data_IF_975864768162
#
_entry.id   IF_975864768162
#
_cell.length_a   1.000
_cell.length_b   1.000
_cell.length_c   1.000
_cell.angle_alpha   90.00
_cell.angle_beta   90.00
_cell.angle_gamma   90.00
#
_symmetry.space_group_name_H-M   'P 1'
#
loop_
_entity.id
_entity.type
_entity.pdbx_description
1 polymer ?
#
# COMPACT_ATOMS: atom_id res chain seq x y z
N UNK A 1 12.94 13.60 -32.91
CA UNK A 1 11.94 14.18 -32.70
C UNK A 1 10.55 14.04 -33.55
N UNK A 2 11.08 13.94 -34.91
CA UNK A 2 10.66 14.46 -36.12
C UNK A 2 10.20 13.39 -37.02
N UNK A 3 10.82 12.06 -37.16
CA UNK A 3 10.71 11.15 -38.39
C UNK A 3 9.78 9.92 -37.96
N UNK A 4 8.91 9.81 -37.11
CA UNK A 4 8.13 8.97 -36.63
C UNK A 4 6.27 9.50 -36.06
N UNK A 5 5.31 8.85 -36.23
CA UNK A 5 4.25 9.73 -35.53
C UNK A 5 4.26 9.11 -34.42
N UNK A 6 4.05 10.69 -33.45
CA UNK A 6 3.44 10.38 -31.73
C UNK A 6 2.89 9.35 -31.09
N UNK A 7 4.06 8.83 -30.17
CA UNK A 7 3.98 7.94 -29.64
C UNK A 7 4.58 7.74 -28.55
N UNK A 8 4.03 6.84 -27.21
CA UNK A 8 4.94 6.92 -26.18
C UNK A 8 6.23 6.40 -25.87
N UNK A 9 6.36 5.29 -26.83
CA UNK A 9 7.14 5.15 -27.07
C UNK A 9 9.01 6.04 -27.35
N UNK A 10 8.42 7.10 -28.43
CA UNK A 10 8.94 7.93 -28.71
C UNK A 10 9.61 8.86 -27.58
N UNK A 11 8.96 8.95 -27.08
CA UNK A 11 9.28 9.75 -25.74
C UNK A 11 10.30 9.03 -25.09
N UNK A 12 9.77 7.59 -25.00
CA UNK A 12 11.09 6.70 -23.70
C UNK A 12 11.96 6.72 -24.84
N UNK A 13 12.35 6.69 -26.14
CA UNK A 13 13.53 6.59 -26.66
C UNK A 13 14.00 7.76 -27.04
N UNK A 14 13.46 9.23 -26.99
CA UNK A 14 14.38 10.35 -26.74
C UNK A 14 14.72 10.12 -25.57
N UNK A 15 14.38 10.23 -24.39
CA UNK A 15 15.07 9.76 -22.97
C UNK A 15 15.79 8.84 -22.96
N UNK A 16 15.94 7.50 -23.12
CA UNK A 16 16.62 6.71 -23.36
C UNK A 16 18.52 7.37 -24.01
N UNK A 17 18.17 8.10 -25.19
CA UNK A 17 19.08 8.53 -26.32
C UNK A 17 20.00 9.73 -25.55
N UNK A 18 18.91 10.45 -25.13
CA UNK A 18 19.73 11.86 -24.19
C UNK A 18 20.08 11.40 -23.24
N UNK A 19 20.08 10.55 -22.07
CA UNK A 19 20.71 9.88 -20.97
C UNK A 19 22.04 9.09 -21.33
N UNK A 20 21.97 8.38 -22.44
CA UNK A 20 23.23 8.30 -23.00
C UNK A 20 24.12 9.11 -23.97
N UNK A 21 23.49 10.18 -24.97
CA UNK A 21 24.29 11.47 -24.91
C UNK A 21 24.70 12.48 -24.49
N UNK A 22 23.76 12.55 -23.57
CA UNK A 22 24.10 13.93 -22.86
C UNK A 22 25.39 13.54 -21.54
N UNK A 23 25.11 12.01 -20.73
CA UNK A 23 25.53 11.46 -20.00
C UNK A 23 25.17 12.26 -18.40
N UNK A 24 23.67 12.07 -18.32
CA UNK A 24 22.43 12.73 -17.89
C UNK A 24 21.53 12.13 -17.62
N UNK A 25 21.25 12.13 -16.11
CA UNK A 25 19.67 11.34 -15.57
C UNK A 25 18.60 11.67 -16.53
N UNK A 26 17.62 10.89 -16.09
CA UNK A 26 16.45 11.81 -17.24
C UNK A 26 15.46 11.58 -16.15
N UNK A 27 13.97 11.81 -17.10
CA UNK A 27 12.68 11.76 -15.95
C UNK A 27 11.18 11.54 -16.81
N UNK A 28 10.73 10.63 -17.33
CA UNK A 28 9.63 10.89 -17.35
C UNK A 28 8.61 11.04 -16.68
N UNK A 29 7.77 12.29 -17.07
CA UNK A 29 6.81 12.88 -15.80
C UNK A 29 5.05 12.46 -16.95
N UNK A 30 4.30 12.22 -16.42
CA UNK A 30 3.34 11.81 -16.44
C UNK A 30 1.75 12.52 -16.15
N UNK A 31 1.53 13.07 -16.08
CA UNK A 31 0.18 13.86 -15.79
C UNK A 31 -1.06 14.07 -16.46
N UNK A 32 -2.02 13.96 -15.62
CA UNK A 32 -3.55 14.63 -16.35
C UNK A 32 -4.25 14.00 -14.87
N UNK A 33 -5.88 14.07 -14.91
CA UNK A 33 -6.84 13.39 -14.20
C UNK A 33 -6.92 11.85 -13.49
N UNK A 34 -7.73 12.05 -12.68
CA UNK A 34 -7.72 10.65 -12.08
C UNK A 34 -8.57 9.96 -13.53
N UNK A 35 -8.11 8.19 -13.97
CA UNK A 35 -8.21 7.68 -14.93
C UNK A 35 -7.67 8.04 -16.27
N UNK A 36 -7.12 8.94 -16.49
CA UNK A 36 -6.28 9.58 -17.72
C UNK A 36 -5.27 8.73 -18.46
N UNK A 37 -5.15 7.82 -18.11
CA UNK A 37 -4.00 6.74 -18.69
C UNK A 37 -2.51 6.79 -18.04
N UNK A 38 -2.42 7.80 -17.48
CA UNK A 38 -1.14 7.86 -16.21
C UNK A 38 -0.34 6.39 -16.02
N UNK A 39 -1.05 5.64 -15.81
CA UNK A 39 -0.35 4.11 -15.38
C UNK A 39 -0.05 4.21 -16.67
N UNK A 40 -1.42 3.34 -17.53
CA UNK A 40 -0.64 2.84 -18.93
C UNK A 40 0.36 3.26 -19.44
N UNK A 41 0.18 4.58 -19.52
CA UNK A 41 1.74 5.16 -20.20
C UNK A 41 2.72 4.57 -19.70
N UNK A 42 2.89 5.20 -18.41
CA UNK A 42 4.09 4.76 -17.46
C UNK A 42 4.33 3.45 -17.61
N UNK A 43 3.47 2.27 -18.23
CA UNK A 43 3.96 1.00 -17.85
C UNK A 43 4.42 0.57 -19.53
N UNK A 44 4.15 1.43 -20.21
CA UNK A 44 4.42 1.17 -21.57
C UNK A 44 5.88 1.65 -21.85
N UNK A 45 5.95 2.96 -21.43
CA UNK A 45 7.76 3.61 -21.13
C UNK A 45 8.45 2.46 -20.64
N UNK A 46 8.25 2.22 -19.16
CA UNK A 46 9.12 0.68 -18.95
C UNK A 46 8.93 -0.29 -19.63
N UNK A 47 8.41 -1.04 -20.31
CA UNK A 47 8.14 -1.78 -21.52
C UNK A 47 9.62 -2.20 -22.61
N UNK A 48 9.30 -0.18 -22.93
CA UNK A 48 10.43 0.03 -23.96
C UNK A 48 11.78 0.04 -23.32
N UNK A 49 12.15 0.41 -22.31
CA UNK A 49 13.20 0.23 -22.14
C UNK A 49 13.42 -1.15 -21.72
N UNK A 50 12.97 -1.68 -21.26
CA UNK A 50 13.28 -3.47 -20.99
C UNK A 50 13.66 -3.83 -22.65
N UNK A 51 13.04 -3.82 -23.74
CA UNK A 51 13.02 -4.54 -24.45
C UNK A 51 14.13 -3.46 -25.64
N UNK A 52 14.56 -2.05 -25.35
CA UNK A 52 15.49 -1.71 -26.23
C UNK A 52 16.61 -1.82 -25.58
N UNK A 53 16.92 -2.09 -24.67
CA UNK A 53 18.51 -1.63 -23.46
C UNK A 53 19.12 -3.42 -23.11
N UNK A 54 18.59 -4.45 -23.53
CA UNK A 54 18.97 -5.67 -23.96
C UNK A 54 19.23 -6.20 -22.38
N UNK A 55 17.94 -7.21 -21.71
CA UNK A 55 18.72 -8.04 -20.74
C UNK A 55 19.31 -8.47 -20.20
N UNK A 56 20.47 -8.40 -19.73
CA UNK A 56 21.88 -8.73 -18.71
C UNK A 56 21.06 -9.89 -18.48
N UNK A 57 21.88 -11.23 -18.64
CA UNK A 57 21.37 -12.15 -18.66
C UNK A 57 20.65 -12.34 -17.36
N UNK A 58 19.80 -13.64 -17.11
CA UNK A 58 19.18 -14.05 -15.92
C UNK A 58 18.25 -13.35 -14.87
N UNK A 59 18.55 -11.67 -14.97
CA UNK A 59 17.39 -11.34 -14.12
C UNK A 59 16.22 -10.48 -15.38
N UNK A 60 15.32 -11.00 -15.37
CA UNK A 60 13.83 -9.73 -15.80
C UNK A 60 13.51 -8.83 -14.97
N UNK A 61 14.39 -8.03 -14.60
CA UNK A 61 13.95 -6.75 -14.32
C UNK A 61 12.97 -6.28 -14.34
N UNK A 62 12.54 -6.32 -15.73
CA UNK A 62 10.89 -6.07 -16.30
C UNK A 62 10.21 -6.75 -15.97
N UNK A 63 10.44 -7.60 -15.38
CA UNK A 63 8.74 -8.72 -15.12
C UNK A 63 8.71 -8.66 -13.85
N UNK A 64 9.93 -8.38 -13.23
CA UNK A 64 10.33 -7.98 -11.20
C UNK A 64 9.34 -6.44 -11.25
N UNK A 65 9.74 -5.67 -11.96
CA UNK A 65 9.21 -3.97 -11.95
C UNK A 65 7.14 -4.31 -12.75
N UNK A 66 7.00 -4.97 -13.51
CA UNK A 66 5.63 -5.19 -13.56
C UNK A 66 4.53 -5.98 -12.50
N UNK A 67 5.39 -6.99 -12.00
CA UNK A 67 5.31 -8.10 -10.81
C UNK A 67 5.05 -7.03 -9.38
N UNK A 68 5.53 -5.74 -9.21
CA UNK A 68 5.54 -5.16 -8.48
C UNK A 68 4.02 -4.50 -8.37
N UNK A 69 3.44 -3.81 -9.49
CA UNK A 69 1.96 -3.50 -10.12
C UNK A 69 0.90 -4.07 -8.70
N UNK A 70 0.80 -5.20 -9.02
CA UNK A 70 -0.41 -5.84 -8.34
C UNK A 70 -0.45 -5.96 -6.69
N UNK A 71 0.84 -5.54 -6.35
CA UNK A 71 1.03 -5.82 -4.86
C UNK A 71 0.73 -3.82 -4.17
N UNK A 72 1.69 -3.14 -5.38
CA UNK A 72 1.43 -1.71 -5.29
C UNK A 72 0.02 -1.34 -5.05
N UNK A 73 -1.00 -1.86 -6.38
CA UNK A 73 -2.13 -1.61 -6.29
C UNK A 73 -3.24 -2.09 -5.04
N UNK A 74 -2.91 -3.11 -4.71
CA UNK A 74 -3.55 -3.70 -3.73
C UNK A 74 -3.36 -2.84 -2.29
N UNK A 75 -2.32 -2.41 -2.41
CA UNK A 75 -1.67 -1.70 -0.72
C UNK A 75 -2.43 -0.12 -0.96
N UNK A 76 -2.24 0.70 -2.23
CA UNK A 76 -2.54 1.63 -2.45
C UNK A 76 -3.27 1.92 -3.40
N UNK A 77 -4.09 1.22 -3.64
CA UNK A 77 -5.53 1.81 -4.56
C UNK A 77 -6.50 1.38 -4.09
N UNK A 78 -7.76 2.44 -4.24
CA UNK A 78 -9.07 2.01 -3.66
C UNK A 78 -10.28 2.78 -4.85
N UNK A 79 -11.37 2.23 -4.91
CA UNK A 79 -12.16 2.68 -5.23
C UNK A 79 -12.71 3.94 -5.09
N UNK A 80 -12.88 5.22 -5.96
CA UNK A 80 -13.81 6.49 -5.75
C UNK A 80 -14.83 6.74 -6.45
N UNK A 81 -15.41 7.76 -6.34
CA UNK A 81 -16.73 7.89 -6.98
C UNK A 81 -16.20 8.38 -8.47
N UNK A 82 -14.98 8.61 -8.71
CA UNK A 82 -14.15 8.92 -10.12
C UNK A 82 -13.35 7.62 -10.44
N UNK A 83 -13.10 6.44 -10.10
CA UNK A 83 -12.44 5.47 -10.56
C UNK A 83 -12.24 4.50 -9.42
N UNK A 84 -13.02 3.35 -10.21
CA UNK A 84 -12.60 1.84 -9.65
C UNK A 84 -11.40 1.58 -9.08
N UNK A 85 -10.41 2.13 -9.36
CA UNK A 85 -9.15 2.01 -9.13
C UNK A 85 -7.95 2.56 -8.51
N UNK A 86 -8.12 4.14 -8.21
CA UNK A 86 -7.50 5.00 -7.89
C UNK A 86 -6.43 5.00 -7.08
N UNK A 87 -5.06 5.90 -7.33
CA UNK A 87 -3.71 5.58 -7.26
C UNK A 87 -4.04 6.44 -5.93
N UNK A 88 -4.13 6.13 -4.60
CA UNK A 88 -3.99 7.12 -3.41
C UNK A 88 -2.67 7.42 -3.03
N UNK A 89 -1.67 7.14 -3.74
CA UNK A 89 -0.41 7.67 -3.27
C UNK A 89 0.67 8.40 -4.70
N UNK A 90 1.26 8.98 -4.84
CA UNK A 90 2.61 9.10 -6.00
C UNK A 90 3.63 7.90 -6.02
N UNK A 91 3.54 7.40 -7.11
CA UNK A 91 4.58 6.64 -7.46
C UNK A 91 6.18 7.47 -8.01
N UNK A 92 7.10 6.74 -7.93
CA UNK A 92 8.46 7.08 -8.77
C UNK A 92 9.27 6.04 -8.90
N UNK A 93 9.61 5.90 -10.16
CA UNK A 93 10.13 4.39 -10.38
C UNK A 93 11.40 5.00 -11.26
N UNK A 94 12.51 4.68 -10.40
CA UNK A 94 14.35 4.96 -10.97
C UNK A 94 14.28 3.81 -11.99
N UNK A 95 14.57 3.90 -12.78
CA UNK A 95 15.23 2.51 -13.55
C UNK A 95 16.71 2.50 -13.45
N UNK A 96 17.57 1.75 -13.08
CA UNK A 96 18.78 1.96 -13.05
C UNK A 96 19.70 1.01 -14.38
N UNK A 97 20.46 1.81 -15.01
CA UNK A 97 21.25 1.41 -16.58
C UNK A 97 22.58 1.52 -15.81
N UNK A 98 23.51 0.51 -16.65
CA UNK A 98 24.68 0.38 -16.24
C UNK A 98 25.65 0.79 -17.23
N UNK A 99 27.15 0.57 -17.55
CA UNK A 99 27.68 2.05 -18.36
C UNK A 99 27.88 1.22 -19.38
N UNK A 100 26.71 0.37 -19.72
CA UNK A 100 26.93 0.17 -21.23
C UNK A 100 25.17 0.14 -22.04
N UNK A 101 24.41 1.11 -21.08
CA UNK A 101 23.06 1.67 -20.89
C UNK A 101 22.02 0.37 -20.67
N UNK A 102 22.36 -0.77 -20.33
CA UNK A 102 21.97 -1.64 -20.05
C UNK A 102 20.92 -1.97 -18.93
N UNK A 103 19.61 -2.27 -18.96
CA UNK A 103 18.83 -2.29 -17.55
C UNK A 103 19.86 -2.94 -16.63
N UNK A 104 19.94 -2.55 -15.35
CA UNK A 104 20.57 -3.28 -13.87
C UNK A 104 19.43 -3.73 -12.45
N UNK A 105 18.68 -2.61 -12.66
CA UNK A 105 17.94 -3.08 -11.04
C UNK A 105 16.59 -1.89 -12.03
N UNK A 106 15.42 -1.95 -10.36
CA UNK A 106 14.84 -0.33 -10.32
C UNK A 106 14.60 -0.01 -8.84
N UNK A 107 14.66 1.40 -8.72
CA UNK A 107 14.13 1.78 -7.11
C UNK A 107 12.60 2.29 -7.08
N UNK A 108 11.84 1.55 -6.45
CA UNK A 108 10.52 2.27 -6.36
C UNK A 108 10.73 3.66 -4.89
N UNK A 109 10.40 4.88 -5.10
CA UNK A 109 9.79 6.25 -4.40
C UNK A 109 8.20 6.07 -4.05
N UNK A 110 7.50 6.48 -3.23
CA UNK A 110 6.49 6.46 -2.84
C UNK A 110 6.25 7.78 -2.09
N UNK A 111 4.94 8.89 -2.40
CA UNK A 111 4.84 9.92 -1.50
C UNK A 111 2.99 10.15 -1.75
N UNK A 112 3.37 10.46 -0.20
CA UNK A 112 1.39 11.22 0.09
C UNK A 112 0.58 10.27 -0.34
N UNK A 113 0.60 8.93 0.78
CA UNK A 113 0.11 7.78 0.82
C UNK A 113 -1.05 8.45 1.95
N UNK A 114 -2.55 8.10 1.24
CA UNK A 114 -4.16 8.61 1.81
C UNK A 114 -3.94 8.14 3.54
N UNK A 115 -3.70 8.54 3.91
CA UNK A 115 -3.85 7.58 5.18
C UNK A 115 -4.96 7.70 6.01
N UNK A 116 -6.28 8.44 5.91
CA UNK A 116 -7.43 8.73 5.91
C UNK A 116 -8.05 7.73 5.78
N UNK A 117 -8.09 7.43 4.36
CA UNK A 117 -8.64 6.11 3.71
C UNK A 117 -8.76 4.69 4.70
N UNK A 118 -7.84 4.56 5.36
CA UNK A 118 -7.98 3.19 6.24
C UNK A 118 -8.95 3.38 7.16
N UNK A 119 -9.07 4.19 7.75
CA UNK A 119 -10.53 4.67 8.48
C UNK A 119 -11.65 5.20 8.40
N UNK A 120 -11.48 6.00 7.27
CA UNK A 120 -12.27 7.00 6.76
C UNK A 120 -13.00 6.39 5.51
N UNK A 121 -14.18 6.44 4.61
CA UNK A 121 -14.91 6.23 3.53
C UNK A 121 -15.94 6.88 3.57
N UNK A 122 -16.41 7.74 2.36
CA UNK A 122 -17.73 8.46 1.45
C UNK A 122 -18.57 7.81 0.65
N UNK A 123 -19.53 7.45 1.06
CA UNK A 123 -20.49 6.94 0.07
C UNK A 123 -20.28 6.70 -1.21
N UNK A 124 -20.00 5.50 -1.55
CA UNK A 124 -19.75 4.86 -2.66
C UNK A 124 -18.75 4.86 -3.22
N UNK A 125 -17.38 4.88 -1.93
CA UNK A 125 -16.28 4.53 -1.94
C UNK A 125 -15.75 3.37 -1.39
N UNK A 126 -14.45 2.74 -1.40
CA UNK A 126 -14.10 1.87 -0.69
C UNK A 126 -12.49 2.15 0.45
N UNK A 127 -12.13 1.21 1.10
CA UNK A 127 -10.56 1.40 1.69
C UNK A 127 -9.72 0.92 0.35
N UNK A 128 -8.87 0.94 0.98
CA UNK A 128 -7.93 -0.04 0.49
C UNK A 128 -7.89 -1.49 -0.11
N UNK A 129 -7.96 -2.04 -1.67
CA UNK A 129 -8.55 -2.89 -2.25
C UNK A 129 -8.32 -4.38 -1.90
N UNK A 130 -6.73 -4.44 -0.59
CA UNK A 130 -6.10 -5.43 0.07
C UNK A 130 -7.23 -5.82 0.99
N UNK A 131 -8.27 -4.98 1.57
CA UNK A 131 -8.98 -5.54 2.82
C UNK A 131 -9.88 -6.13 2.14
N UNK A 132 -10.59 -5.54 0.77
CA UNK A 132 -11.98 -6.84 0.38
C UNK A 132 -10.98 -8.04 -0.06
N UNK A 133 -10.20 -8.09 -1.07
CA UNK A 133 -9.44 -9.25 -0.98
C UNK A 133 -9.15 -10.39 0.09
N UNK A 134 -9.06 -9.37 1.30
CA UNK A 134 -8.85 -10.48 2.44
C UNK A 134 -9.98 -11.16 3.27
N UNK A 135 -10.93 -9.65 3.02
CA UNK A 135 -11.96 -10.14 3.25
C UNK A 135 -13.13 -11.80 3.02
N UNK A 136 -12.95 -11.13 1.60
CA UNK A 136 -13.36 -12.03 -0.11
C UNK A 136 -12.77 -13.70 0.54
N UNK A 137 -11.24 -13.91 1.19
CA UNK A 137 -10.71 -14.22 1.22
C UNK A 137 -10.55 -15.42 2.43
N UNK A 138 -11.33 -14.94 3.52
CA UNK A 138 -12.16 -15.08 5.30
C UNK A 138 -12.49 -16.78 5.17
N UNK A 139 -12.49 -17.37 4.22
CA UNK A 139 -12.82 -18.58 3.88
C UNK A 139 -11.89 -19.69 4.33
N UNK A 140 -10.11 -18.97 3.65
CA UNK A 140 -9.39 -19.98 3.29
C UNK A 140 -9.07 -20.57 4.76
N UNK A 141 -8.42 -22.28 4.56
CA UNK A 141 -7.95 -22.58 5.81
C UNK A 141 -6.57 -21.81 6.61
N UNK A 142 -5.84 -21.23 5.64
CA UNK A 142 -5.03 -20.59 6.38
C UNK A 142 -4.94 -19.02 6.43
N UNK A 143 -6.52 -18.83 6.55
CA UNK A 143 -6.47 -17.04 6.96
C UNK A 143 -7.93 -17.62 8.15
N UNK A 144 -7.89 -18.76 8.35
CA UNK A 144 -8.70 -19.42 9.67
C UNK A 144 -8.55 -18.35 11.31
N UNK A 145 -7.10 -18.31 11.51
CA UNK A 145 -6.59 -17.99 12.31
C UNK A 145 -6.28 -16.19 12.44
N UNK A 146 -7.04 -15.47 11.44
CA UNK A 146 -7.69 -14.23 10.93
C UNK A 146 -8.80 -13.54 11.84
N UNK A 147 -9.28 -15.04 12.05
CA UNK A 147 -10.93 -14.78 12.59
C UNK A 147 -11.58 -13.38 11.62
N UNK A 148 -11.32 -13.52 10.28
CA UNK A 148 -12.10 -12.59 9.52
C UNK A 148 -13.37 -12.65 9.73
N UNK A 149 -14.22 -11.57 8.99
CA UNK A 149 -15.66 -11.47 8.44
C UNK A 149 -15.91 -11.13 6.76
N UNK A 150 -16.78 -10.80 6.47
CA UNK A 150 -16.63 -10.11 5.13
C UNK A 150 -16.55 -8.68 5.41
N UNK A 151 -16.55 -7.98 4.16
CA UNK A 151 -16.97 -6.57 4.19
C UNK A 151 -17.34 -5.76 4.99
N UNK A 152 -18.65 -6.41 5.19
CA UNK A 152 -19.74 -5.31 5.89
C UNK A 152 -19.38 -5.58 7.53
N UNK A 153 -18.84 -6.26 7.98
CA UNK A 153 -18.57 -6.49 8.99
C UNK A 153 -18.16 -5.18 9.30
N UNK A 154 -16.77 -5.31 9.04
CA UNK A 154 -15.88 -3.71 9.80
C UNK A 154 -16.03 -3.00 9.68
N UNK A 155 -16.12 -1.75 10.60
CA UNK A 155 -15.87 -0.50 10.14
C UNK A 155 -15.48 0.08 9.47
N UNK A 156 -13.83 -0.21 9.27
CA UNK A 156 -13.32 0.32 8.44
C UNK A 156 -13.08 -0.02 6.81
N UNK A 157 -14.24 -0.94 6.77
CA UNK A 157 -14.19 -1.39 5.31
C UNK A 157 -16.29 -0.86 4.60
N UNK A 158 -16.81 -0.89 5.76
CA UNK A 158 -18.63 -0.80 5.19
C UNK A 158 -18.91 0.29 5.42
N UNK A 159 -18.19 2.00 5.66
CA UNK A 159 -18.75 2.85 5.23
C UNK A 159 -19.51 3.76 4.16
N UNK A 160 -19.03 3.19 3.08
CA UNK A 160 -18.89 3.72 2.18
C UNK A 160 -19.93 2.87 1.03
N UNK A 161 -20.62 1.64 1.90
CA UNK A 161 -21.92 1.05 1.58
C UNK A 161 -21.64 0.08 -0.37
N UNK A 162 -20.48 0.21 -0.36
CA UNK A 162 -20.37 -0.39 -1.76
C UNK A 162 -19.14 -1.58 -1.68
N UNK A 163 -19.59 -2.39 -1.28
CA UNK A 163 -18.53 -3.86 -0.41
C UNK A 163 -17.85 -4.08 -2.30
N UNK A 164 -18.63 -4.12 -3.44
CA UNK A 164 -18.26 -4.89 -4.28
C UNK A 164 -18.00 -3.97 -5.55
N UNK A 165 -16.99 -3.88 -6.75
CA UNK A 165 -16.70 -3.40 -7.62
C UNK A 165 -16.95 -4.04 -9.07
N UNK A 166 -17.93 -3.80 -9.89
CA UNK A 166 -18.73 -4.61 -10.89
C UNK A 166 -17.38 -4.88 -12.06
N UNK A 167 -17.11 -5.85 -12.36
CA UNK A 167 -16.29 -6.73 -13.07
C UNK A 167 -15.14 -7.09 -12.36
N UNK A 168 -14.94 -6.80 -10.88
CA UNK A 168 -13.79 -7.06 -10.12
C UNK A 168 -13.96 -8.65 -9.05
N UNK A 169 -13.24 -9.69 -9.18
CA UNK A 169 -13.12 -10.64 -7.86
C UNK A 169 -11.72 -10.84 -7.05
N UNK A 170 -12.57 -9.99 -5.95
CA UNK A 170 -11.58 -9.50 -5.04
C UNK A 170 -11.04 -10.85 -4.51
N UNK A 171 -11.21 -12.20 -4.39
CA UNK A 171 -10.59 -13.37 -3.92
C UNK A 171 -9.66 -14.17 -5.42
N UNK A 172 -10.21 -13.91 -6.42
CA UNK A 172 -9.44 -13.64 -7.39
C UNK A 172 -7.95 -12.64 -7.47
N UNK A 173 -8.50 -11.38 -7.20
CA UNK A 173 -7.53 -10.71 -6.74
C UNK A 173 -5.71 -10.90 -5.49
N UNK A 174 -6.86 -11.53 -4.43
CA UNK A 174 -5.86 -12.11 -3.64
C UNK A 174 -4.80 -12.75 -3.98
N UNK A 175 -5.18 -13.64 -4.98
CA UNK A 175 -4.29 -14.83 -5.89
C UNK A 175 -3.19 -14.10 -6.60
N UNK A 176 -3.79 -13.12 -7.33
CA UNK A 176 -3.15 -12.59 -8.12
C UNK A 176 -1.72 -11.76 -7.10
N UNK A 177 -2.06 -11.01 -6.16
CA UNK A 177 -1.32 -10.32 -4.97
C UNK A 177 -0.35 -11.32 -4.22
N UNK A 178 -0.98 -12.43 -3.80
CA UNK A 178 0.12 -13.85 -3.41
C UNK A 178 1.12 -14.10 -4.31
N UNK A 179 1.13 -14.05 -5.63
CA UNK A 179 1.55 -14.66 -7.20
C UNK A 179 2.67 -13.71 -6.61
N UNK A 180 2.49 -12.36 -7.12
CA UNK A 180 3.28 -11.11 -7.14
C UNK A 180 4.32 -11.00 -6.08
N UNK A 181 3.37 -11.02 -5.05
CA UNK A 181 4.29 -10.67 -3.32
C UNK A 181 5.63 -12.60 -3.69
N UNK A 182 5.43 -13.64 -3.95
CA UNK A 182 6.09 -14.94 -4.21
C UNK A 182 6.88 -14.54 -5.17
N UNK A 183 6.56 -13.92 -6.76
CA UNK A 183 7.46 -13.08 -7.36
C UNK A 183 8.89 -12.39 -6.98
N UNK A 184 8.40 -11.72 -6.52
CA UNK A 184 8.92 -10.58 -5.60
C UNK A 184 9.98 -11.06 -4.32
N UNK A 185 10.02 -12.54 -4.27
CA UNK A 185 10.89 -13.23 -2.83
C UNK A 185 9.93 -12.67 -1.80
N UNK A 186 8.93 -12.17 -1.13
CA UNK A 186 8.21 -12.19 -0.08
C UNK A 186 7.59 -13.53 0.04
N UNK A 187 8.70 -14.52 0.75
CA UNK A 187 7.90 -15.75 1.04
C UNK A 187 6.68 -15.92 1.90
N UNK A 188 5.85 -16.77 2.03
CA UNK A 188 4.53 -17.34 2.61
C UNK A 188 4.71 -16.26 4.06
N UNK A 189 5.59 -16.93 4.84
CA UNK A 189 5.56 -16.68 6.70
C UNK A 189 5.79 -14.80 6.60
N UNK A 190 6.10 -14.18 5.30
CA UNK A 190 6.80 -12.67 5.48
C UNK A 190 5.16 -12.14 4.76
N UNK A 191 4.03 -12.88 4.04
CA UNK A 191 3.10 -13.03 3.33
C UNK A 191 1.65 -12.74 4.74
N UNK A 192 2.02 -14.26 5.48
CA UNK A 192 1.29 -14.09 6.54
C UNK A 192 1.38 -13.14 7.51
N UNK A 193 2.71 -12.96 7.72
CA UNK A 193 2.90 -11.32 8.56
C UNK A 193 2.16 -10.21 8.12
N UNK A 194 2.23 -10.07 6.68
CA UNK A 194 1.10 -8.90 6.25
C UNK A 194 -0.26 -8.92 6.54
N UNK A 195 -1.03 -10.22 6.27
CA UNK A 195 -2.26 -10.05 6.22
C UNK A 195 -3.00 -10.28 7.86
N UNK A 196 -1.89 -10.60 8.77
CA UNK A 196 -2.47 -10.59 10.09
C UNK A 196 -2.18 -9.15 10.53
N UNK A 197 -1.63 -8.48 10.10
CA UNK A 197 -1.33 -7.38 10.21
C UNK A 197 -2.64 -6.22 9.94
N UNK A 198 -3.20 -7.06 9.06
CA UNK A 198 -4.09 -6.18 7.71
C UNK A 198 -5.38 -6.56 8.94
N UNK A 199 -5.25 -7.65 9.22
CA UNK A 199 -6.47 -7.86 10.11
C UNK A 199 -6.26 -7.55 10.92
N UNK A 200 -5.50 -7.33 12.40
CA UNK A 200 -5.86 -6.87 13.48
C UNK A 200 -6.16 -5.07 13.18
N UNK A 201 -5.64 -4.65 11.97
CA UNK A 201 -6.18 -2.98 11.75
C UNK A 201 -7.91 -3.21 11.54
N UNK A 202 -8.43 -4.42 11.23
CA UNK A 202 -9.97 -3.93 10.73
C UNK A 202 -10.56 -4.54 11.99
N UNK A 203 -9.97 -5.68 12.60
CA UNK A 203 -10.66 -5.69 14.29
C UNK A 203 -10.17 -4.75 15.21
N UNK A 204 -8.93 -3.89 15.30
CA UNK A 204 -8.98 -2.46 15.90
C UNK A 204 -10.42 -1.95 15.52
N UNK A 205 -10.33 -1.56 14.35
CA UNK A 205 -11.63 -0.67 14.04
C UNK A 205 -12.76 -0.73 14.58
N UNK A 206 -13.50 -2.31 15.06
CA UNK A 206 -14.39 -2.78 15.66
C UNK A 206 -14.29 -2.45 17.06
N UNK A 207 -13.23 -2.13 17.75
CA UNK A 207 -13.24 -1.54 19.24
C UNK A 207 -14.07 -0.38 19.31
N UNK A 208 -14.90 -0.81 20.24
CA UNK A 208 -16.11 0.26 20.90
C UNK A 208 -15.46 0.59 22.00
N UNK A 209 -16.17 2.19 22.40
CA UNK A 209 -15.98 2.72 23.31
C UNK A 209 -17.02 3.13 24.35
N UNK A 210 -17.25 2.83 25.68
CA UNK A 210 -18.07 3.32 26.49
C UNK A 210 -17.91 4.42 27.21
N UNK A 211 -18.73 5.52 27.02
CA UNK A 211 -18.34 6.53 27.97
C UNK A 211 -18.87 6.01 29.57
N UNK A 212 -17.81 6.74 30.16
CA UNK A 212 -17.98 6.57 31.98
C UNK A 212 -18.44 7.89 32.34
N UNK A 213 -18.05 9.17 31.98
CA UNK A 213 -18.38 10.21 31.96
C UNK A 213 -17.78 11.20 30.53
N UNK A 214 -18.14 12.86 30.98
CA UNK A 214 -17.63 13.73 29.77
C UNK A 214 -15.98 13.39 29.34
N UNK A 215 -15.39 13.37 30.37
CA UNK A 215 -13.89 13.33 30.27
C UNK A 215 -13.11 11.80 30.04
N UNK A 216 -13.81 10.95 30.25
CA UNK A 216 -13.38 9.31 30.39
C UNK A 216 -14.10 8.14 29.86
N UNK A 217 -13.56 7.07 29.53
CA UNK A 217 -14.04 6.19 28.71
C UNK A 217 -13.57 4.76 28.93
N UNK A 218 -14.41 3.96 28.60
CA UNK A 218 -13.78 2.39 28.54
C UNK A 218 -13.91 1.53 27.65
N UNK A 219 -13.19 0.43 27.52
CA UNK A 219 -13.74 -0.85 26.59
C UNK A 219 -14.54 -1.39 27.02
N UNK A 220 -15.54 -2.26 26.64
CA UNK A 220 -16.04 -3.44 27.38
C UNK A 220 -15.49 -4.44 28.13
N UNK A 221 -16.29 -5.46 29.15
CA UNK A 221 -15.12 -6.34 29.58
C UNK A 221 -14.94 -7.12 28.37
N UNK A 222 -14.61 -8.06 28.23
CA UNK A 222 -13.95 -9.43 27.23
C UNK A 222 -14.72 -8.79 25.86
N UNK A 223 -13.98 -7.98 25.81
CA UNK A 223 -14.57 -7.07 24.20
C UNK A 223 -13.69 -7.62 23.11
N UNK A 224 -14.49 -8.75 22.38
CA UNK A 224 -13.98 -9.80 21.69
C UNK A 224 -12.95 -8.88 20.00
N UNK A 225 -13.36 -8.21 19.93
CA UNK A 225 -12.41 -7.28 19.00
C UNK A 225 -11.06 -7.16 19.15
N UNK A 226 -11.05 -6.19 20.60
CA UNK A 226 -9.68 -5.96 21.27
C UNK A 226 -8.90 -7.14 21.48
N UNK A 227 -9.46 -8.73 22.06
CA UNK A 227 -8.55 -9.70 22.04
C UNK A 227 -8.58 -10.15 20.61
N UNK A 228 -8.88 -10.22 19.67
CA UNK A 228 -8.29 -10.76 18.03
C UNK A 228 -7.07 -9.88 17.88
N UNK A 229 -7.15 -8.55 17.99
CA UNK A 229 -6.27 -7.66 17.91
C UNK A 229 -5.16 -7.75 18.83
N UNK A 230 -5.30 -8.03 19.90
CA UNK A 230 -4.21 -8.27 20.86
C UNK A 230 -3.42 -9.74 20.56
N UNK A 231 -4.44 -10.63 20.26
CA UNK A 231 -3.76 -11.92 19.99
C UNK A 231 -2.92 -11.75 18.23
N UNK A 232 -3.59 -11.05 17.36
CA UNK A 232 -2.78 -11.10 16.14
C UNK A 232 -1.60 -10.26 16.53
N UNK A 233 -1.86 -9.54 17.35
CA UNK A 233 -0.38 -8.33 17.34
C UNK A 233 0.96 -8.69 18.55
N UNK A 234 0.00 -9.71 18.76
CA UNK A 234 1.14 -10.37 19.98
C UNK A 234 1.47 -9.35 21.16
N UNK A 235 0.54 -8.74 21.38
CA UNK A 235 0.45 -7.67 22.92
C UNK A 235 -0.40 -8.25 24.01
N UNK A 236 -0.35 -7.57 25.22
CA UNK A 236 -1.32 -7.67 26.33
C UNK A 236 -2.54 -6.82 26.28
N UNK A 237 -3.57 -7.70 26.27
CA UNK A 237 -4.52 -6.97 26.65
C UNK A 237 -4.93 -5.82 27.32
N UNK A 238 -4.33 -6.47 28.98
CA UNK A 238 -4.82 -5.46 29.45
C UNK A 238 -4.13 -3.76 29.09
N UNK A 239 -3.04 -4.23 28.76
CA UNK A 239 -2.17 -3.09 28.54
C UNK A 239 -3.08 -2.37 27.42
N UNK A 240 -3.20 -2.95 26.19
CA UNK A 240 -4.01 -2.11 25.25
C UNK A 240 -4.99 -1.74 25.56
N UNK A 241 -5.55 -2.27 26.22
CA UNK A 241 -7.61 -1.90 26.80
C UNK A 241 -6.61 -0.27 27.76
N UNK A 242 -5.69 -0.65 28.34
CA UNK A 242 -5.20 0.98 29.39
C UNK A 242 -4.99 1.98 28.66
N UNK A 243 -4.16 1.63 27.62
CA UNK A 243 -3.48 2.90 26.80
C UNK A 243 -4.48 3.47 25.14
N UNK A 244 -5.62 3.06 25.20
CA UNK A 244 -6.68 3.51 24.26
C UNK A 244 -7.56 3.81 24.47
N UNK A 245 -7.39 4.21 26.31
CA UNK A 245 -8.63 4.87 27.36
C UNK A 245 -7.64 6.40 28.17
N UNK A 246 -6.14 5.95 28.35
CA UNK A 246 -5.77 6.82 28.69
C UNK A 246 -4.28 7.57 27.67
N UNK A 247 -4.11 8.56 28.29
CA UNK A 247 -3.08 9.36 27.68
C UNK A 247 -1.91 10.23 28.65
N UNK A 248 -0.40 9.62 28.29
CA UNK A 248 0.62 9.75 29.30
C UNK A 248 0.83 11.28 29.07
N UNK A 249 1.11 12.00 29.68
CA UNK A 249 1.13 13.50 29.66
C UNK A 249 2.56 13.86 31.06
N UNK A 250 3.75 14.20 29.87
CA UNK A 250 5.25 14.36 30.64
C UNK A 250 5.56 15.66 30.54
N UNK A 251 5.78 16.59 32.05
CA UNK A 251 6.28 18.22 32.05
C UNK A 251 7.46 17.80 32.61
N UNK A 252 8.66 18.61 32.34
CA UNK A 252 9.55 18.64 32.92
C UNK A 252 10.17 18.17 34.49
N UNK A 253 8.91 18.25 35.14
CA UNK A 253 9.07 17.64 36.69
C UNK A 253 8.09 16.46 36.59
N UNK A 254 7.24 15.94 36.34
CA UNK A 254 6.55 15.16 36.21
C UNK A 254 5.99 14.39 35.05
N UNK A 255 5.14 12.77 35.66
CA UNK A 255 4.59 12.30 34.32
C UNK A 255 3.53 11.58 35.23
N UNK A 256 1.80 12.53 34.75
CA UNK A 256 1.21 12.16 35.12
C UNK A 256 0.19 11.42 33.98
N UNK A 257 -0.73 10.11 34.21
CA UNK A 257 -1.26 9.43 33.21
C UNK A 257 -2.93 10.02 33.58
N UNK A 258 -3.44 10.63 32.47
CA UNK A 258 -4.68 11.09 32.56
C UNK A 258 -5.97 10.61 31.48
N UNK A 259 -7.29 10.05 31.86
CA UNK A 259 -8.38 9.27 31.27
C UNK A 259 -8.41 10.41 30.12
N UNK A 260 -9.57 9.76 29.07
CA UNK A 260 -9.70 10.53 27.89
C UNK A 260 -10.98 10.36 27.25
N UNK A 261 -11.79 11.28 26.70
CA UNK A 261 -13.02 11.01 26.35
C UNK A 261 -13.19 10.05 25.29
N UNK A 262 -14.71 9.81 25.05
CA UNK A 262 -14.69 8.47 24.03
C UNK A 262 -14.17 8.94 22.59
N UNK A 263 -14.84 10.20 22.40
CA UNK A 263 -14.44 10.97 20.88
C UNK A 263 -12.65 11.20 20.66
N UNK A 264 -12.18 11.52 22.34
CA UNK A 264 -10.26 11.40 22.04
C UNK A 264 -9.93 10.27 21.49
N UNK A 265 -10.45 8.94 22.45
CA UNK A 265 -10.22 7.75 22.47
C UNK A 265 -10.18 7.24 20.60
N UNK A 266 -11.43 7.50 20.09
CA UNK A 266 -11.64 6.80 18.66
C UNK A 266 -10.58 7.66 17.70
N UNK A 267 -10.36 8.74 18.27
CA UNK A 267 -9.45 9.68 17.15
C UNK A 267 -7.76 8.95 17.30
N UNK A 268 -7.54 8.25 18.77
CA UNK A 268 -6.38 8.11 18.94
C UNK A 268 -6.25 6.67 18.16
N UNK A 269 -7.13 5.82 18.16
CA UNK A 269 -7.75 4.43 17.82
C UNK A 269 -7.52 4.11 16.63
N UNK A 270 -8.07 5.20 15.54
CA UNK A 270 -8.12 5.66 14.24
C UNK A 270 -6.29 6.09 13.72
N UNK A 271 -5.96 6.74 14.27
CA UNK A 271 -4.48 7.43 14.41
C UNK A 271 -3.52 6.68 14.53
N UNK A 272 -3.66 5.60 15.21
CA UNK A 272 -3.04 4.02 15.35
C UNK A 272 -3.08 3.27 14.13
N UNK A 273 -4.34 3.14 14.39
CA UNK A 273 -4.11 2.15 13.12
C UNK A 273 -3.76 2.88 11.31
N UNK A 274 -3.99 3.90 11.05
CA UNK A 274 -3.28 4.65 10.20
C UNK A 274 -1.73 4.67 10.02
N UNK A 275 -1.36 4.97 11.57
CA UNK A 275 0.10 4.63 11.74
C UNK A 275 0.58 3.06 11.44
N UNK A 276 0.34 2.21 11.84
CA UNK A 276 0.14 0.96 11.57
C UNK A 276 0.52 0.69 9.83
N UNK A 277 -1.16 0.82 9.27
CA UNK A 277 -0.90 0.76 7.62
C UNK A 277 -0.04 1.54 7.04
N UNK A 278 0.58 2.72 7.37
CA UNK A 278 1.68 3.36 6.97
C UNK A 278 3.11 2.86 6.83
N UNK A 279 3.18 2.33 7.80
CA UNK A 279 4.32 1.63 8.01
C UNK A 279 4.36 0.36 7.25
N UNK A 280 3.19 -0.61 7.50
CA UNK A 280 3.64 -1.70 6.59
C UNK A 280 3.38 -1.38 5.17
N UNK A 281 2.67 -0.20 4.96
CA UNK A 281 3.06 0.39 3.35
C UNK A 281 4.65 0.52 2.84
N UNK A 282 5.25 1.64 3.63
CA UNK A 282 6.73 1.63 3.34
C UNK A 282 7.32 0.50 3.69
N UNK A 283 7.48 -0.46 4.50
CA UNK A 283 7.89 -2.46 4.71
C UNK A 283 7.70 -2.63 3.68
N UNK A 284 6.23 -2.99 2.88
CA UNK A 284 6.19 -3.42 1.83
C UNK A 284 7.03 -3.02 0.66
N UNK A 285 7.40 -1.90 0.58
CA UNK A 285 7.72 -0.94 -1.03
C UNK A 285 9.33 -1.30 -0.41
N UNK A 286 10.03 -1.46 1.11
CA UNK A 286 11.18 -1.76 0.98
C UNK A 286 11.69 -2.97 0.55
N UNK A 287 10.78 -3.84 1.02
CA UNK A 287 10.56 -5.24 0.50
C UNK A 287 10.68 -5.52 -0.99
N UNK A 288 9.96 -5.01 -1.62
CA UNK A 288 9.95 -4.57 -3.21
C UNK A 288 11.58 -4.15 -3.83
N UNK A 289 11.50 -3.25 -3.19
CA UNK A 289 13.02 -2.85 -3.46
C UNK A 289 13.96 -3.58 -3.87
N UNK A 290 13.76 -4.16 -2.29
CA UNK A 290 15.10 -5.14 -2.50
C UNK A 290 14.95 -6.43 -3.36
N UNK A 291 14.29 -6.42 -3.85
CA UNK A 291 14.14 -7.32 -5.12
C UNK A 291 14.40 -7.25 -6.22
N UNK A 292 14.24 -5.61 -6.59
CA UNK A 292 14.58 -4.58 -7.87
C UNK A 292 16.14 -4.02 -7.88
N UNK A 293 16.58 -4.59 -6.50
CA UNK A 293 17.82 -3.81 -6.13
C UNK A 293 18.88 -4.71 -7.32
N UNK A 294 19.65 -4.33 -8.18
CA UNK A 294 21.00 -4.66 -8.83
C UNK A 294 22.42 -4.81 -7.66
N UNK A 295 23.27 -5.63 -7.78
CA UNK A 295 24.57 -6.14 -7.30
C UNK A 295 25.37 -5.11 -7.76
N UNK A 296 25.05 -4.87 -9.35
CA UNK A 296 25.61 -3.77 -10.36
C UNK A 296 25.46 -2.65 -10.02
N UNK A 297 26.62 -1.74 -9.48
CA UNK A 297 26.66 -0.26 -9.80
C UNK A 297 25.59 0.18 -10.56
N UNK A 298 25.04 1.12 -10.04
CA UNK A 298 24.03 2.31 -11.16
C UNK A 298 25.03 3.01 -11.55
N UNK A 299 25.17 3.22 -12.66
CA UNK A 299 25.78 4.40 -14.00
C UNK A 299 24.84 5.70 -13.80
N UNK A 300 23.57 4.88 -14.54
CA UNK A 300 22.70 6.57 -14.97
C UNK A 300 21.15 5.83 -14.48
N UNK A 301 20.30 6.88 -14.98
CA UNK A 301 18.81 6.32 -14.56
C UNK A 301 17.70 7.00 -15.43
N UNK A 302 16.96 6.53 -15.30
CA UNK A 302 15.31 7.24 -16.06
C UNK A 302 14.25 6.63 -15.65
N UNK A 303 13.90 7.83 -14.47
CA UNK A 303 12.55 7.96 -13.48
C UNK A 303 11.29 8.28 -14.39
N UNK A 304 10.69 7.30 -13.58
CA UNK A 304 9.14 7.06 -14.42
C UNK A 304 8.16 7.72 -13.14
N UNK A 305 7.55 9.16 -13.43
CA UNK A 305 6.53 9.43 -12.12
C UNK A 305 5.17 9.07 -12.75
N UNK A 306 4.17 8.82 -11.83
CA UNK A 306 3.28 8.38 -11.65
C UNK A 306 2.40 8.98 -10.73
N UNK A 307 2.27 9.81 -10.81
CA UNK A 307 1.56 10.99 -9.63
C UNK A 307 -0.25 10.91 -9.71
N UNK A 308 -0.79 11.10 -8.32
CA UNK A 308 -2.32 10.97 -8.77
C UNK A 308 -2.53 12.23 -9.20
N UNK A 309 -3.41 12.62 -10.15
CA UNK A 309 -4.21 13.89 -11.08
C UNK A 309 -5.37 14.35 -9.80
#
# INVERSE_FOLDING_TARGET
MGDMDPHIFAVAEEAYKQMARDERNQSIIVSGESGAGKTVSAKYAMRYFATVSGSASEANVEEKVLASNPIMESIGNAKTTRNDNSSRFGKYIEIGFDKRYRITGANMRTYLLEKSRVVFQAEEERNYHIFYQLCASAALPEFKALRLGNAGYFHYTKQGRSPVIDGIDDAKEMLNTRRACTLLGIVDSCQMGIFQILAAILHLGNVSFTSRDADSCTIPPKHEPLRIFCDLMGVEYEQMAHWLCHRKLATATETYIKPISKLQAINARDALAKHIYANLFTWIVEHVNKALQSTVKQHSFIGVLDIYG
#
